data_IF_277631855497
#
_entry.id   IF_277631855497
#
_cell.length_a   1.000
_cell.length_b   1.000
_cell.length_c   1.000
_cell.angle_alpha   90.00
_cell.angle_beta   90.00
_cell.angle_gamma   90.00
#
_symmetry.space_group_name_H-M   'P 1'
#
loop_
_entity.id
_entity.type
_entity.pdbx_description
1 polymer ?
#
# COMPACT_ATOMS: atom_id res chain seq x y z
N UNK A 1 10.69 5.90 2.89
CA UNK A 1 9.38 6.46 2.76
C UNK A 1 9.08 6.98 0.92
N UNK A 2 7.78 7.24 1.03
CA UNK A 2 6.89 7.09 -0.54
C UNK A 2 6.75 8.37 -0.99
N UNK A 3 6.84 8.58 -1.94
CA UNK A 3 6.57 10.31 -2.68
C UNK A 3 6.03 10.05 -4.09
N UNK A 4 5.60 11.11 -5.04
CA UNK A 4 5.39 11.08 -6.01
C UNK A 4 6.75 10.61 -7.16
N UNK A 5 5.85 9.78 -8.00
CA UNK A 5 6.95 8.88 -8.98
C UNK A 5 7.44 7.82 -8.28
N UNK A 6 7.39 7.76 -6.97
CA UNK A 6 7.54 6.17 -6.51
C UNK A 6 6.56 5.11 -6.92
N UNK A 7 7.81 3.80 -7.17
CA UNK A 7 6.58 2.93 -8.03
C UNK A 7 6.60 1.77 -6.56
N UNK A 8 5.56 0.90 -6.75
CA UNK A 8 5.50 0.28 -5.52
C UNK A 8 4.94 -1.26 -6.07
N UNK A 9 5.17 -2.17 -5.21
CA UNK A 9 4.46 -3.76 -6.01
C UNK A 9 3.29 -3.49 -5.33
N UNK A 10 2.19 -4.23 -5.94
CA UNK A 10 0.63 -4.56 -5.25
C UNK A 10 0.77 -5.79 -4.87
N UNK A 11 0.82 -5.61 -3.73
CA UNK A 11 0.16 -7.05 -2.36
C UNK A 11 -1.03 -7.51 -2.47
N UNK A 12 -1.56 -7.06 -3.74
CA UNK A 12 -3.17 -8.22 -3.06
C UNK A 12 -3.48 -8.81 -4.57
N UNK A 13 -4.54 -9.31 -4.91
CA UNK A 13 -5.23 -9.91 -5.80
C UNK A 13 -5.89 -9.14 -6.96
N UNK A 14 -6.20 -8.34 -6.77
CA UNK A 14 -6.96 -7.15 -7.66
C UNK A 14 -6.81 -7.41 -8.99
N UNK A 15 -5.62 -7.70 -9.71
CA UNK A 15 -5.05 -7.71 -10.90
C UNK A 15 -3.81 -6.62 -10.96
N UNK A 16 -3.69 -5.47 -10.57
CA UNK A 16 -2.22 -4.53 -10.57
C UNK A 16 -1.43 -5.59 -10.00
N UNK A 17 -0.47 -5.18 -11.15
CA UNK A 17 1.29 -5.72 -10.34
C UNK A 17 2.04 -4.79 -10.22
N UNK A 18 2.45 -3.57 -10.64
CA UNK A 18 2.53 -1.97 -10.34
C UNK A 18 2.16 -1.09 -10.18
N UNK A 19 2.78 -0.32 -9.46
CA UNK A 19 1.72 1.07 -9.47
C UNK A 19 2.67 2.08 -8.93
N UNK A 20 2.55 3.26 -9.72
CA UNK A 20 3.18 4.80 -9.48
C UNK A 20 2.33 5.76 -9.04
N UNK A 21 3.12 6.24 -7.10
CA UNK A 21 2.27 6.97 -6.25
C UNK A 21 1.96 8.21 -7.27
N UNK A 22 1.16 9.38 -7.71
CA UNK A 22 0.71 10.33 -8.32
C UNK A 22 0.25 11.19 -7.43
N UNK A 23 0.58 11.29 -6.02
CA UNK A 23 0.09 11.78 -5.36
C UNK A 23 -0.32 11.50 -3.87
N UNK A 24 0.48 11.91 -3.21
CA UNK A 24 0.14 11.56 -1.47
C UNK A 24 -0.60 12.41 -0.77
N UNK A 25 -1.55 11.90 0.16
CA UNK A 25 -2.70 12.44 0.45
C UNK A 25 -2.30 13.02 2.17
N UNK A 26 -3.08 13.73 2.69
CA UNK A 26 -3.23 14.54 3.85
C UNK A 26 -2.70 15.36 3.93
N UNK A 27 -2.67 16.39 3.27
CA UNK A 27 -2.36 17.74 3.69
C UNK A 27 -1.48 18.31 2.22
N UNK A 28 -2.01 19.99 2.38
CA UNK A 28 -1.49 20.49 1.12
C UNK A 28 0.19 20.62 0.76
N UNK A 29 0.92 20.39 1.83
CA UNK A 29 2.43 20.45 1.98
C UNK A 29 2.62 19.29 1.81
N UNK A 30 2.26 17.70 2.04
CA UNK A 30 2.71 16.68 2.40
C UNK A 30 2.88 16.34 1.03
N UNK A 31 4.66 15.61 0.93
CA UNK A 31 5.28 14.99 0.18
C UNK A 31 5.80 14.02 0.39
N UNK A 32 5.81 13.10 1.47
CA UNK A 32 6.17 11.71 2.03
C UNK A 32 5.12 10.95 2.31
N UNK A 33 4.74 9.69 1.91
CA UNK A 33 4.25 8.66 2.95
C UNK A 33 5.13 7.07 3.24
N UNK A 34 4.62 6.97 4.40
CA UNK A 34 5.02 6.10 5.44
C UNK A 34 3.44 4.85 5.14
N UNK A 35 4.02 3.75 6.09
CA UNK A 35 3.27 2.94 6.03
C UNK A 35 1.85 3.42 6.79
N UNK A 36 1.06 2.45 6.32
CA UNK A 36 -0.79 2.97 6.84
C UNK A 36 -1.17 4.13 5.89
N UNK A 37 -0.60 5.06 5.14
CA UNK A 37 -0.54 5.92 4.91
C UNK A 37 -1.21 5.52 3.49
N UNK A 38 -2.45 6.97 2.88
CA UNK A 38 -3.41 6.36 1.81
C UNK A 38 -2.50 7.47 0.49
N UNK A 39 -2.14 6.76 -0.53
CA UNK A 39 -1.51 7.55 -1.69
C UNK A 39 -3.02 7.56 -2.86
N UNK A 40 -2.62 7.80 -3.74
CA UNK A 40 -3.09 8.05 -5.17
C UNK A 40 -2.15 7.24 -6.15
N UNK A 41 -2.51 6.23 -6.91
CA UNK A 41 -1.57 5.57 -7.57
C UNK A 41 -1.90 5.32 -8.90
N UNK A 42 -0.99 5.21 -9.70
CA UNK A 42 -1.57 4.96 -11.00
C UNK A 42 -1.01 3.60 -11.56
N UNK A 43 -2.15 2.68 -12.08
CA UNK A 43 -2.08 1.08 -12.71
C UNK A 43 -0.62 1.39 -14.03
N UNK A 44 0.65 0.71 -13.69
CA UNK A 44 1.37 0.53 -14.26
C UNK A 44 1.75 -0.67 -15.09
N UNK A 45 1.87 -1.69 -14.33
CA UNK A 45 1.22 -2.88 -14.85
C UNK A 45 0.15 -4.46 -14.32
N UNK A 46 -0.88 -4.54 -15.14
CA UNK A 46 -1.91 -5.78 -14.58
C UNK A 46 -1.76 -6.56 -15.40
N UNK A 47 -2.89 -7.45 -14.54
CA UNK A 47 -3.08 -8.76 -15.23
C UNK A 47 -4.26 -8.48 -16.44
N UNK A 48 -4.25 -9.06 -17.51
CA UNK A 48 -5.34 -9.19 -18.59
C UNK A 48 -6.62 -9.30 -17.93
N UNK A 49 -6.93 -10.24 -17.06
CA UNK A 49 -8.07 -10.45 -16.48
C UNK A 49 -8.83 -9.89 -15.38
N UNK A 50 -7.94 -9.01 -15.12
CA UNK A 50 -7.81 -8.71 -13.47
C UNK A 50 -8.96 -7.50 -12.80
N UNK A 51 -9.58 -7.13 -12.16
CA UNK A 51 -10.30 -6.10 -12.09
C UNK A 51 -9.83 -4.47 -12.14
N UNK A 52 -8.79 -4.88 -11.92
CA UNK A 52 -8.03 -3.41 -12.60
C UNK A 52 -7.15 -3.52 -13.64
N UNK A 53 -7.46 -2.39 -14.51
CA UNK A 53 -7.13 -2.26 -15.64
C UNK A 53 -5.28 -1.46 -15.49
N UNK A 54 -4.56 -1.69 -16.88
CA UNK A 54 -3.41 -0.69 -16.82
C UNK A 54 -4.05 0.88 -17.49
N UNK A 55 -3.66 2.24 -16.72
CA UNK A 55 -3.92 3.12 -16.68
C UNK A 55 -4.31 3.29 -15.40
N UNK A 56 -5.30 2.60 -15.44
CA UNK A 56 -6.12 3.13 -13.88
C UNK A 56 -5.66 3.80 -12.88
N UNK A 57 -6.57 4.71 -12.37
CA UNK A 57 -6.27 5.73 -11.24
C UNK A 57 -6.92 5.37 -9.48
N UNK A 58 -6.36 4.64 -8.93
CA UNK A 58 -6.60 4.26 -7.79
C UNK A 58 -6.23 4.63 -6.35
N UNK A 59 -6.91 4.30 -5.57
CA UNK A 59 -5.64 4.74 -4.05
C UNK A 59 -5.37 3.71 -3.81
N UNK A 60 -4.59 4.20 -3.08
CA UNK A 60 -3.46 2.51 -2.30
C UNK A 60 -2.82 3.18 -0.24
N UNK A 61 -3.18 1.58 0.20
CA UNK A 61 -2.51 1.98 1.45
C UNK A 61 -1.21 1.33 1.64
N UNK A 62 -0.49 2.07 2.15
CA UNK A 62 1.16 1.27 1.86
C UNK A 62 0.98 0.18 3.17
N UNK A 63 1.45 -1.12 2.94
CA UNK A 63 1.28 -2.05 3.75
C UNK A 63 3.54 -2.65 3.95
N UNK A 64 4.14 -2.30 3.71
CA UNK A 64 5.45 -2.28 3.45
C UNK A 64 6.35 -1.59 2.92
N UNK A 65 7.25 -0.96 3.48
CA UNK A 65 8.57 0.03 2.48
C UNK A 65 10.04 -0.89 2.68
N UNK A 66 10.74 -0.54 1.96
CA UNK A 66 12.12 -0.65 1.81
C UNK A 66 13.27 0.16 3.02
N UNK A 67 12.19 1.46 3.67
CA UNK A 67 12.80 2.42 4.61
C UNK A 67 12.32 1.85 5.76
N UNK A 68 13.39 1.99 6.74
CA UNK A 68 13.42 1.19 8.19
C UNK A 68 11.93 2.22 8.81
N UNK A 69 11.47 1.28 9.74
CA UNK A 69 10.41 1.32 10.34
C UNK A 69 10.58 1.40 11.95
N UNK A 70 11.04 2.61 12.86
CA UNK A 70 11.34 2.36 13.88
C UNK A 70 10.03 2.23 15.20
N UNK A 71 10.39 1.17 16.10
CA UNK A 71 8.87 0.87 16.81
C UNK A 71 9.45 1.68 18.00
N UNK A 72 8.59 1.52 19.21
CA UNK A 72 8.11 2.32 20.29
C UNK A 72 9.20 1.53 21.30
N UNK A 73 9.22 0.23 21.22
CA UNK A 73 9.69 -0.94 21.75
C UNK A 73 11.43 -0.64 21.67
N UNK A 74 11.69 0.18 20.45
CA UNK A 74 13.57 -0.38 19.95
C UNK A 74 13.50 -0.97 18.89
N UNK A 75 12.47 -1.72 18.48
CA UNK A 75 12.75 -2.84 17.89
C UNK A 75 12.39 -1.37 16.19
N UNK A 76 13.22 -2.03 15.10
CA UNK A 76 13.02 -2.23 13.69
C UNK A 76 12.79 -2.59 12.50
N UNK A 77 11.98 -2.38 11.91
CA UNK A 77 11.29 -3.51 10.78
C UNK A 77 11.70 -2.84 8.97
N UNK A 78 11.95 -3.88 8.44
CA UNK A 78 12.45 -3.24 7.25
C UNK A 78 12.19 -4.44 5.78
N UNK A 79 11.47 -4.17 4.84
CA UNK A 79 11.39 -5.12 3.71
C UNK A 79 11.93 -4.50 2.64
N UNK A 80 12.07 -5.68 1.70
CA UNK A 80 13.08 -5.74 0.52
C UNK A 80 12.48 -4.44 -0.74
N UNK A 81 10.77 -4.49 -0.19
CA UNK A 81 10.66 -3.52 -1.71
C UNK A 81 9.42 -2.47 -0.74
N UNK A 82 9.04 -1.72 -1.42
CA UNK A 82 7.99 -0.87 -1.18
C UNK A 82 6.40 -1.85 -1.96
N UNK A 83 5.32 -1.84 -0.94
CA UNK A 83 4.54 -2.30 -1.32
C UNK A 83 3.15 -1.80 -1.34
N UNK A 84 2.09 -1.67 -1.83
CA UNK A 84 0.50 -1.06 -1.25
C UNK A 84 -0.46 -2.16 -1.58
N UNK A 85 -1.41 -1.79 -1.10
CA UNK A 85 -2.59 -2.37 -1.09
C UNK A 85 -4.19 -1.84 -1.73
N UNK A 86 -4.18 -2.06 -3.15
CA UNK A 86 -5.67 -0.60 -3.86
C UNK A 86 -6.91 -1.02 -2.74
N UNK A 87 -7.02 0.35 -2.77
CA UNK A 87 -8.50 0.94 -2.36
C UNK A 87 -9.08 1.17 -2.62
N UNK A 88 -10.65 1.11 -2.09
CA UNK A 88 -11.74 2.00 -2.73
C UNK A 88 -11.57 2.88 -2.10
N UNK A 89 -12.92 4.15 -2.66
CA UNK A 89 -13.00 4.94 -2.19
C UNK A 89 -13.71 5.10 -0.58
N UNK A 90 -13.79 4.36 -0.03
CA UNK A 90 -13.91 3.90 1.46
C UNK A 90 -13.07 3.30 2.34
N UNK A 91 -11.62 3.60 1.66
CA UNK A 91 -10.76 2.68 1.82
C UNK A 91 -10.73 1.13 2.07
N UNK A 92 -11.75 0.39 1.41
CA UNK A 92 -11.81 -1.44 1.66
C UNK A 92 -10.96 -1.79 0.83
N UNK A 93 -10.35 -2.75 1.14
CA UNK A 93 -9.35 -3.53 0.25
C UNK A 93 -10.51 -3.82 -1.43
N UNK A 94 -9.93 -3.52 -2.09
CA UNK A 94 -10.12 -3.53 -3.19
C UNK A 94 -10.01 -5.65 -3.30
N UNK A 95 -8.96 -5.85 -3.73
CA UNK A 95 -9.22 -7.39 -3.44
C UNK A 95 -9.49 -8.57 -2.59
N UNK A 96 -9.56 -9.71 -2.56
CA UNK A 96 -9.87 -10.69 -1.42
C UNK A 96 -8.61 -11.57 -0.69
N UNK A 97 -7.93 -11.12 -1.33
CA UNK A 97 -6.16 -11.62 -0.32
C UNK A 97 -5.29 -10.48 -0.63
N UNK A 98 -4.60 -10.53 0.27
CA UNK A 98 -3.24 -9.95 0.40
C UNK A 98 -1.96 -10.91 0.46
N UNK A 99 -0.81 -10.93 -0.59
CA UNK A 99 -0.18 -11.58 -0.75
C UNK A 99 1.11 -10.76 0.63
N UNK A 100 2.06 -12.01 1.12
CA UNK A 100 3.05 -11.12 1.85
C UNK A 100 2.56 -10.91 3.41
N UNK A 101 3.85 -10.31 4.09
CA UNK A 101 3.54 -9.87 5.45
C UNK A 101 3.27 -8.16 5.60
N UNK A 102 2.35 -7.86 6.17
CA UNK A 102 1.92 -6.70 6.39
C UNK A 102 2.18 -5.82 7.87
N UNK A 103 2.87 -4.36 8.25
CA UNK A 103 3.21 -4.29 9.36
C UNK A 103 2.13 -3.82 10.00
N UNK A 104 1.98 -3.93 11.41
CA UNK A 104 0.82 -3.65 12.29
C UNK A 104 0.31 -2.48 12.78
N UNK A 105 1.84 -1.49 12.43
CA UNK A 105 1.08 -0.31 12.10
C UNK A 105 0.33 0.52 11.43
N UNK A 106 -0.51 -0.49 10.85
CA UNK A 106 -2.13 -0.37 9.88
C UNK A 106 -3.43 -0.16 10.90
N UNK A 107 -2.82 -0.82 12.14
CA UNK A 107 -4.11 -0.79 13.29
C UNK A 107 -4.38 0.44 13.52
N UNK A 108 -2.99 1.31 14.01
CA UNK A 108 -3.58 2.52 14.23
C UNK A 108 -4.40 3.20 13.56
N UNK A 109 -3.71 3.15 12.36
CA UNK A 109 -4.36 3.99 11.49
C UNK A 109 -5.98 3.49 10.58
N UNK A 110 -5.84 2.57 11.80
CA UNK A 110 -7.69 2.03 10.75
C UNK A 110 -7.53 1.28 9.79
N UNK A 111 -6.89 0.84 9.35
CA UNK A 111 -6.99 -0.46 8.44
C UNK A 111 -7.38 -1.57 8.77
N UNK A 112 -8.28 -1.89 9.47
CA UNK A 112 -8.12 -3.56 10.24
C UNK A 112 -8.63 -4.80 8.66
N UNK A 113 -9.31 -3.87 7.82
CA UNK A 113 -9.65 -5.21 7.20
C UNK A 113 -8.38 -5.48 6.24
N UNK A 114 -7.36 -5.06 5.99
CA UNK A 114 -6.55 -5.21 5.24
C UNK A 114 -5.59 -5.94 6.29
N UNK A 115 -5.54 -5.53 7.52
CA UNK A 115 -4.85 -6.72 8.55
C UNK A 115 -5.50 -8.41 8.41
N UNK A 116 -6.53 -8.22 8.55
CA UNK A 116 -7.70 -9.68 8.68
C UNK A 116 -7.71 -10.25 7.74
N UNK A 117 -7.16 -9.66 6.48
CA UNK A 117 -6.63 -10.24 5.11
C UNK A 117 -5.16 -11.11 4.99
N UNK A 118 -4.60 -10.17 5.73
CA UNK A 118 -2.94 -10.51 5.32
C UNK A 118 -2.87 -11.95 6.27
N UNK A 119 -1.89 -12.72 5.45
CA UNK A 119 -1.30 -13.70 6.00
C UNK A 119 -0.59 -13.97 7.37
N UNK A 120 0.20 -12.53 7.33
CA UNK A 120 1.31 -12.74 8.24
C UNK A 120 1.05 -10.86 8.70
N UNK A 121 0.67 -10.51 10.14
CA UNK A 121 1.39 -9.17 10.51
C UNK A 121 2.29 -9.01 11.26
N UNK A 122 3.42 -8.60 11.46
CA UNK A 122 4.62 -7.89 11.54
C UNK A 122 4.57 -6.83 12.01
#
# INVERSE_FOLDING_TARGET
MIQMQSNLDVADNSGAKRVQCIKVLGGSKRRFAGVGDVIVVSVKEAAPRGRVKKGDVHKAVIVRTAKDIHRPDGSTIRFDSNAAVLVNNNQEPIGTRIFGPVVRELRAKKHMKIISLAPEVL
#
